data_IF_931803153654
#
_entry.id   IF_931803153654
#
_cell.length_a   1.000
_cell.length_b   1.000
_cell.length_c   1.000
_cell.angle_alpha   90.00
_cell.angle_beta   90.00
_cell.angle_gamma   90.00
#
_symmetry.space_group_name_H-M   'P 1'
#
loop_
_entity.id
_entity.type
_entity.pdbx_description
1 polymer ?
#
# COMPACT_ATOMS: atom_id res chain seq x y z
N UNK A 1 -10.39 7.81 7.86
CA UNK A 1 -9.39 8.30 8.06
C UNK A 1 -8.01 8.76 9.04
N UNK A 2 -8.55 9.75 9.89
CA UNK A 2 -7.76 9.88 11.35
C UNK A 2 -8.13 9.05 12.52
N UNK A 3 -8.63 7.99 12.37
CA UNK A 3 -8.53 7.26 13.60
C UNK A 3 -7.82 5.63 13.63
N UNK A 4 -7.06 6.00 12.16
CA UNK A 4 -5.89 4.56 12.00
C UNK A 4 -4.34 5.25 12.06
N UNK A 5 -4.41 6.55 12.64
CA UNK A 5 -3.13 6.56 13.19
C UNK A 5 -2.18 6.76 14.17
N UNK A 6 -3.43 6.43 15.17
CA UNK A 6 -3.09 5.91 17.08
C UNK A 6 -2.97 4.77 17.32
N UNK A 7 -3.28 4.23 16.92
CA UNK A 7 -2.54 2.19 16.87
C UNK A 7 -3.03 1.24 16.51
N UNK A 8 -2.44 1.38 15.06
CA UNK A 8 -1.45 0.35 14.52
C UNK A 8 -1.15 0.35 13.26
N UNK A 9 0.04 1.08 13.06
CA UNK A 9 0.38 1.21 11.58
C UNK A 9 0.46 -0.22 10.84
N UNK A 10 -0.02 0.23 9.71
CA UNK A 10 0.12 -0.77 9.20
C UNK A 10 1.97 -1.14 8.57
N UNK A 11 2.25 -2.63 8.88
CA UNK A 11 3.65 -2.64 9.39
C UNK A 11 3.88 -3.23 7.55
N UNK A 12 4.84 -2.97 6.94
CA UNK A 12 5.51 -3.26 5.68
C UNK A 12 5.37 -5.22 5.61
N UNK A 13 5.29 -5.70 6.85
CA UNK A 13 5.15 -7.04 6.73
C UNK A 13 3.62 -7.39 6.76
N UNK A 14 2.79 -6.39 6.95
CA UNK A 14 0.89 -6.65 6.88
C UNK A 14 0.54 -6.48 5.29
N UNK A 15 1.42 -5.29 4.65
CA UNK A 15 1.20 -5.00 3.37
C UNK A 15 1.91 -5.88 2.47
N UNK A 16 2.93 -6.67 2.57
CA UNK A 16 3.11 -7.79 1.87
C UNK A 16 2.20 -8.88 1.97
N UNK A 17 1.88 -9.23 2.89
CA UNK A 17 1.39 -10.61 3.40
C UNK A 17 -0.32 -9.80 2.32
N UNK A 18 -0.47 -9.12 2.50
CA UNK A 18 -1.80 -8.43 1.73
C UNK A 18 -1.09 -8.44 0.15
N UNK A 19 -0.62 -7.88 -0.40
CA UNK A 19 -0.25 -7.86 -1.59
C UNK A 19 0.12 -9.18 -2.63
N UNK A 20 0.95 -10.17 -1.39
CA UNK A 20 1.50 -11.17 -1.88
C UNK A 20 -0.48 -12.24 -2.00
N UNK A 21 -1.15 -12.16 -1.41
CA UNK A 21 -2.20 -12.81 -1.27
C UNK A 21 -3.05 -12.30 -2.44
N UNK A 22 -3.24 -11.17 -2.97
CA UNK A 22 -3.99 -10.72 -3.71
C UNK A 22 -3.25 -10.87 -5.29
N UNK A 23 -1.83 -11.03 -5.50
CA UNK A 23 -0.84 -11.28 -5.93
C UNK A 23 -1.46 -13.00 -6.84
N UNK A 24 -1.47 -13.49 -5.79
CA UNK A 24 -1.76 -15.28 -5.82
C UNK A 24 -3.20 -15.58 -6.62
N UNK A 25 -4.34 -14.62 -5.82
CA UNK A 25 -5.68 -15.22 -6.24
C UNK A 25 -6.05 -14.09 -7.79
N UNK A 26 -5.43 -12.57 -7.86
CA UNK A 26 -6.16 -11.63 -8.69
C UNK A 26 -4.59 -10.85 -9.17
N UNK A 27 -3.77 -11.44 -9.90
CA UNK A 27 -3.06 -10.45 -10.27
C UNK A 27 -3.51 -9.08 -10.95
N UNK A 28 -4.16 -9.22 -11.66
CA UNK A 28 -4.71 -8.15 -12.89
C UNK A 28 -5.44 -7.13 -11.70
N UNK A 29 -6.33 -7.65 -10.42
CA UNK A 29 -6.68 -6.34 -9.78
C UNK A 29 -5.52 -5.34 -8.73
N UNK A 30 -4.45 -6.49 -8.72
CA UNK A 30 -3.19 -5.81 -8.01
C UNK A 30 -2.81 -4.30 -8.39
N UNK A 31 -2.69 -4.46 -9.47
CA UNK A 31 -2.00 -2.92 -9.94
C UNK A 31 -3.20 -1.90 -10.29
N UNK A 32 -4.32 -2.35 -9.80
CA UNK A 32 -5.70 -1.04 -9.56
C UNK A 32 -5.40 -0.79 -8.36
N UNK A 33 -5.73 -1.95 -7.35
CA UNK A 33 -5.59 -1.48 -5.63
C UNK A 33 -4.37 -0.90 -5.75
N UNK A 34 -3.20 -0.98 -5.71
CA UNK A 34 -2.25 -0.24 -5.42
C UNK A 34 -2.18 0.88 -6.26
N UNK A 35 -2.34 1.51 -7.56
CA UNK A 35 -2.57 2.73 -7.93
C UNK A 35 -3.73 3.36 -7.67
N UNK A 36 -4.78 2.65 -6.99
CA UNK A 36 -6.39 3.61 -6.44
C UNK A 36 -5.57 5.00 -5.70
N UNK A 37 -6.68 5.81 -6.16
CA UNK A 37 -6.09 7.09 -5.45
C UNK A 37 -7.38 7.50 -4.73
N UNK A 38 -7.46 8.29 -3.36
CA UNK A 38 -8.59 8.07 -2.39
C UNK A 38 -8.93 10.12 -3.40
N UNK A 39 -10.34 10.23 -2.40
CA UNK A 39 -10.77 11.55 -2.93
C UNK A 39 -9.60 12.80 -2.99
N UNK A 40 -8.47 12.60 -2.28
CA UNK A 40 -7.70 13.62 -2.69
C UNK A 40 -6.99 13.53 -3.77
N UNK A 41 -6.64 12.24 -4.37
CA UNK A 41 -5.79 12.32 -5.61
C UNK A 41 -4.30 11.29 -4.74
N UNK A 42 -4.71 11.15 -4.09
CA UNK A 42 -3.62 10.45 -3.28
C UNK A 42 -3.37 8.74 -3.53
N UNK A 43 -2.51 8.24 -3.75
CA UNK A 43 -2.34 6.92 -3.90
C UNK A 43 -1.57 5.94 -2.52
N UNK A 44 -0.88 4.78 -2.15
CA UNK A 44 -0.62 4.34 -1.08
C UNK A 44 1.08 4.47 -1.14
N UNK A 45 1.04 5.12 -2.34
CA UNK A 45 2.74 5.46 -2.63
C UNK A 45 3.11 7.06 -2.46
N UNK A 46 1.56 8.00 -2.75
CA UNK A 46 2.31 9.27 -2.11
C UNK A 46 1.95 9.01 0.08
N UNK A 47 1.32 8.23 0.21
CA UNK A 47 1.67 8.28 1.86
C UNK A 47 2.85 7.57 2.35
N UNK A 48 3.37 6.27 1.66
CA UNK A 48 4.06 5.79 1.76
C UNK A 48 5.61 7.04 2.04
N UNK A 49 5.69 7.49 1.13
CA UNK A 49 6.62 8.21 0.54
C UNK A 49 6.75 9.29 1.54
N UNK A 50 5.67 10.23 1.95
CA UNK A 50 5.08 11.48 2.66
C UNK A 50 5.63 11.25 4.38
N UNK A 51 5.33 10.18 4.26
CA UNK A 51 5.69 9.22 5.96
C UNK A 51 7.38 8.63 5.94
N UNK A 52 8.26 8.59 4.68
CA UNK A 52 9.55 8.25 4.98
C UNK A 52 9.40 6.43 5.54
N UNK A 53 8.29 5.96 4.91
CA UNK A 53 8.58 4.48 4.97
C UNK A 53 8.67 3.88 3.78
N UNK A 54 10.18 3.76 3.46
CA UNK A 54 10.39 3.24 2.55
C UNK A 54 10.47 1.71 2.16
N UNK A 55 10.31 1.40 3.35
CA UNK A 55 10.06 -0.31 3.18
C UNK A 55 8.71 -0.60 2.37
N UNK A 56 7.44 0.31 3.00
CA UNK A 56 6.73 0.20 1.88
C UNK A 56 6.91 0.89 0.48
N UNK A 57 7.41 2.03 0.38
CA UNK A 57 7.63 2.20 -0.88
C UNK A 57 8.04 1.21 -1.99
N UNK A 58 9.58 0.75 -1.35
CA UNK A 58 10.32 -0.65 -1.85
C UNK A 58 9.05 -1.55 -2.84
N UNK A 59 8.22 -2.36 -1.08
CA UNK A 59 6.94 -3.34 -1.72
C UNK A 59 5.88 -2.79 -2.80
N UNK A 60 5.64 -1.52 -3.08
CA UNK A 60 4.99 -1.08 -3.95
C UNK A 60 5.59 -1.07 -5.15
N UNK A 61 6.82 -0.64 -4.92
CA UNK A 61 7.83 -0.44 -6.27
C UNK A 61 8.21 -2.24 -7.05
N UNK A 62 7.94 -3.07 -6.26
CA UNK A 62 8.38 -3.96 -6.43
C UNK A 62 7.10 -5.02 -7.24
N UNK A 63 5.85 -4.19 -6.91
CA UNK A 63 5.03 -4.87 -7.72
C UNK A 63 4.46 -4.69 -9.12
N UNK A 64 5.37 -3.76 -9.67
CA UNK A 64 5.65 -3.60 -11.43
C UNK A 64 5.30 -1.91 -11.89
#
# INVERSE_FOLDING_TARGET
LSLWYSSSGFTADTVASYLSEVNSQTPTVLQFLVNMADDNGNTALHYSVSHCNFSIVKLLLDTG
#
